data_IF_577902741056
#
_entry.id   IF_577902741056
#
_cell.length_a   1.000
_cell.length_b   1.000
_cell.length_c   1.000
_cell.angle_alpha   90.00
_cell.angle_beta   90.00
_cell.angle_gamma   90.00
#
_symmetry.space_group_name_H-M   'P 1'
#
loop_
_entity.id
_entity.type
_entity.pdbx_description
1 polymer ?
#
# COMPACT_ATOMS: atom_id res chain seq x y z
N UNK A 1 21.74 4.40 -35.91
CA UNK A 1 22.22 5.52 -34.87
C UNK A 1 22.19 4.90 -33.72
N UNK A 2 23.32 5.09 -32.72
CA UNK A 2 23.76 4.68 -31.80
C UNK A 2 22.66 5.28 -31.02
N UNK A 3 22.43 4.70 -29.54
CA UNK A 3 21.22 5.24 -28.86
C UNK A 3 22.18 6.26 -28.02
N UNK A 4 21.96 7.77 -28.04
CA UNK A 4 22.61 8.57 -26.76
C UNK A 4 21.79 8.45 -26.02
N UNK A 5 22.49 7.48 -24.86
CA UNK A 5 21.73 7.30 -23.18
C UNK A 5 22.26 8.21 -22.16
N UNK A 6 22.78 9.21 -22.76
CA UNK A 6 23.41 10.44 -21.93
C UNK A 6 21.79 11.25 -21.65
N UNK A 7 20.96 10.58 -22.75
CA UNK A 7 19.35 11.73 -22.23
C UNK A 7 18.66 10.90 -21.34
N UNK A 8 19.21 9.76 -21.12
CA UNK A 8 18.09 9.27 -20.25
C UNK A 8 18.76 9.81 -18.40
N UNK A 9 20.02 9.72 -18.26
CA UNK A 9 20.67 10.46 -17.18
C UNK A 9 19.55 11.35 -17.20
N UNK A 10 20.12 12.29 -18.35
CA UNK A 10 19.41 14.10 -17.77
C UNK A 10 17.73 13.80 -17.80
N UNK A 11 17.15 12.75 -18.20
CA UNK A 11 15.83 12.57 -17.77
C UNK A 11 15.60 12.13 -16.48
N UNK A 12 16.13 11.47 -15.64
CA UNK A 12 16.42 10.73 -14.74
C UNK A 12 16.58 12.25 -13.29
N UNK A 13 17.66 12.94 -13.99
CA UNK A 13 18.20 14.33 -13.32
C UNK A 13 16.89 15.43 -13.14
N UNK A 14 16.32 15.63 -13.86
CA UNK A 14 15.13 16.71 -14.33
C UNK A 14 13.87 16.13 -13.46
N UNK A 15 14.03 14.91 -13.65
CA UNK A 15 12.48 14.25 -13.34
C UNK A 15 12.65 13.70 -11.62
N UNK A 16 13.78 13.72 -10.76
CA UNK A 16 14.09 13.01 -9.88
C UNK A 16 13.03 12.31 -8.53
N UNK A 17 12.53 14.40 -8.18
CA UNK A 17 11.49 14.26 -7.01
C UNK A 17 10.39 13.75 -7.77
N UNK A 18 9.28 13.50 -9.27
CA UNK A 18 8.60 13.35 -9.51
C UNK A 18 8.74 11.57 -9.55
N UNK A 19 9.67 10.74 -10.40
CA UNK A 19 10.12 9.92 -9.99
C UNK A 19 9.85 9.30 -9.08
N UNK A 20 10.59 9.53 -8.01
CA UNK A 20 10.74 9.14 -6.30
C UNK A 20 9.07 9.23 -5.50
N UNK A 21 8.29 10.11 -5.94
CA UNK A 21 6.82 10.51 -5.59
C UNK A 21 6.04 9.34 -6.29
N UNK A 22 6.09 9.16 -7.57
CA UNK A 22 5.46 8.07 -8.29
C UNK A 22 5.83 6.82 -7.51
N UNK A 23 7.39 6.42 -7.18
CA UNK A 23 7.49 4.85 -6.37
C UNK A 23 7.15 5.00 -5.32
N UNK A 24 6.95 5.96 -4.62
CA UNK A 24 6.97 5.93 -2.70
C UNK A 24 5.53 5.86 -2.76
N UNK A 25 5.01 6.65 -3.73
CA UNK A 25 3.23 6.82 -3.04
C UNK A 25 2.53 5.97 -4.39
N UNK A 26 3.08 5.31 -5.25
CA UNK A 26 2.37 4.71 -6.63
C UNK A 26 1.56 3.44 -6.13
N UNK A 27 1.85 2.42 -4.79
CA UNK A 27 0.68 2.07 -4.45
C UNK A 27 -0.73 2.48 -4.22
N UNK A 28 -1.46 1.34 -4.38
CA UNK A 28 -2.96 1.95 -4.19
C UNK A 28 -3.19 2.07 -2.78
N UNK A 29 -2.70 0.93 -2.13
CA UNK A 29 -3.07 1.13 -0.52
C UNK A 29 -2.25 2.81 0.33
N UNK A 30 -1.58 3.22 -0.26
CA UNK A 30 -1.35 4.24 0.29
C UNK A 30 -1.70 5.45 -0.22
N UNK A 31 -2.88 5.23 -0.99
CA UNK A 31 -3.81 5.96 -0.99
C UNK A 31 -5.07 6.39 -0.15
N UNK A 32 -5.11 5.14 0.94
CA UNK A 32 -5.98 5.20 1.63
C UNK A 32 -5.24 5.59 3.28
N UNK A 33 -4.42 5.47 3.44
CA UNK A 33 -3.41 5.47 4.80
C UNK A 33 -3.02 7.11 5.08
N UNK A 34 -2.63 7.04 5.70
CA UNK A 34 -1.77 8.23 7.00
C UNK A 34 -0.62 8.69 6.47
N UNK A 35 -0.22 9.21 5.94
CA UNK A 35 1.20 9.97 5.51
C UNK A 35 1.56 10.39 6.45
N UNK A 36 3.01 10.07 6.80
CA UNK A 36 3.79 10.69 7.72
C UNK A 36 5.41 10.90 6.86
N UNK A 37 5.33 12.03 6.98
CA UNK A 37 6.65 12.66 6.19
C UNK A 37 7.71 12.90 6.98
N UNK A 38 9.12 12.71 6.86
CA UNK A 38 10.62 12.45 7.46
C UNK A 38 10.53 11.66 8.45
N UNK A 39 10.25 10.49 8.47
CA UNK A 39 10.28 9.22 9.55
C UNK A 39 11.99 8.56 8.71
N UNK A 40 13.01 9.05 9.39
CA UNK A 40 14.03 8.26 9.17
C UNK A 40 14.85 7.45 10.08
N UNK A 41 13.62 7.20 11.23
CA UNK A 41 14.35 5.92 12.35
C UNK A 41 12.81 5.64 13.10
N UNK A 42 13.44 4.87 13.86
CA UNK A 42 11.60 4.76 14.85
C UNK A 42 11.43 5.93 15.27
N UNK A 43 9.93 6.22 14.52
CA UNK A 43 8.97 7.22 14.85
C UNK A 43 8.09 6.82 15.86
N UNK A 44 7.66 7.75 17.30
CA UNK A 44 6.68 7.21 17.54
C UNK A 44 5.72 7.80 18.06
N UNK A 45 4.06 7.27 17.36
CA UNK A 45 2.86 7.70 17.41
C UNK A 45 2.17 7.76 18.80
N UNK A 46 2.16 8.77 19.29
CA UNK A 46 1.23 8.96 20.67
C UNK A 46 -0.24 8.18 20.66
N UNK A 47 -0.52 8.02 20.99
CA UNK A 47 -1.98 7.56 21.23
C UNK A 47 -2.48 8.31 22.54
N UNK A 48 -3.86 8.70 22.60
CA UNK A 48 -4.64 8.63 23.80
C UNK A 48 -6.47 7.83 23.79
N UNK A 49 -6.28 7.38 24.52
CA UNK A 49 -7.27 6.74 24.91
C UNK A 49 -8.12 7.11 26.21
N UNK A 50 -9.70 7.64 25.83
CA UNK A 50 -10.02 7.92 27.27
C UNK A 50 -11.47 7.22 27.04
N UNK A 51 -11.93 6.57 28.43
CA UNK A 51 -13.34 6.80 28.74
C UNK A 51 -14.25 7.41 29.78
N UNK A 52 -14.96 7.20 29.76
CA UNK A 52 -15.71 8.74 30.12
C UNK A 52 -17.08 7.40 30.38
N UNK A 53 -17.66 7.93 31.95
CA UNK A 53 -18.60 7.33 32.67
C UNK A 53 -19.68 8.00 33.25
N UNK A 54 -21.08 8.27 32.81
CA UNK A 54 -21.77 9.25 33.59
C UNK A 54 -21.86 8.42 35.14
N UNK A 55 -21.28 9.74 36.34
CA UNK A 55 -21.72 9.83 37.85
C UNK A 55 -22.80 10.18 38.19
N UNK A 56 -23.67 9.99 38.88
CA UNK A 56 -24.61 10.68 39.89
C UNK A 56 -24.44 11.97 39.68
N UNK A 57 -25.14 12.98 39.01
CA UNK A 57 -25.36 13.97 39.33
C UNK A 57 -25.65 14.82 40.45
N UNK A 58 -26.73 14.33 41.10
CA UNK A 58 -27.87 14.78 42.32
C UNK A 58 -26.49 14.46 43.87
N UNK A 59 -25.49 13.49 43.51
CA UNK A 59 -24.67 13.41 45.04
C UNK A 59 -23.73 14.25 44.75
N UNK A 60 -23.45 15.23 46.34
CA UNK A 60 -22.31 16.39 46.09
C UNK A 60 -20.77 15.72 46.47
N UNK A 61 -20.14 16.05 45.96
CA UNK A 61 -18.88 15.51 45.78
C UNK A 61 -17.96 15.29 44.35
N UNK A 62 -16.61 14.61 44.60
CA UNK A 62 -15.74 15.03 43.15
C UNK A 62 -15.42 13.39 43.11
N UNK A 63 -16.36 12.89 42.25
CA UNK A 63 -15.77 11.50 41.60
C UNK A 63 -15.40 11.33 39.92
N UNK A 64 -14.61 11.01 40.23
CA UNK A 64 -13.42 10.83 38.80
C UNK A 64 -14.05 9.36 38.02
N UNK A 65 -14.73 9.95 37.06
CA UNK A 65 -15.52 9.34 36.53
C UNK A 65 -14.75 9.16 34.42
N UNK A 66 -13.77 9.42 34.46
CA UNK A 66 -13.44 9.85 33.38
C UNK A 66 -11.76 9.05 33.10
N UNK A 67 -11.61 8.29 32.46
CA UNK A 67 -9.99 7.76 32.45
C UNK A 67 -9.33 8.09 31.41
N UNK A 68 -8.05 8.55 30.90
CA UNK A 68 -7.29 8.77 30.15
C UNK A 68 -6.09 7.62 29.98
N UNK A 69 -5.95 7.25 28.99
CA UNK A 69 -4.93 6.11 28.90
C UNK A 69 -3.69 6.67 27.80
N UNK A 70 -2.68 7.16 28.27
CA UNK A 70 -2.13 7.07 27.07
C UNK A 70 -1.07 5.94 26.27
N UNK A 71 -0.91 5.60 25.38
CA UNK A 71 0.01 4.76 25.03
C UNK A 71 0.70 5.33 23.95
N UNK A 72 2.54 4.44 23.39
CA UNK A 72 2.86 4.60 22.68
C UNK A 72 2.61 3.82 21.29
N UNK A 73 2.97 3.69 19.95
CA UNK A 73 3.64 3.04 19.05
C UNK A 73 4.39 3.03 18.09
N UNK A 74 5.34 2.35 17.47
CA UNK A 74 6.66 2.84 16.78
C UNK A 74 6.28 2.60 15.45
N UNK A 75 6.54 3.49 14.54
CA UNK A 75 6.90 3.10 13.20
C UNK A 75 8.45 2.84 13.12
N UNK A 76 8.59 1.49 12.79
CA UNK A 76 9.91 0.92 12.32
C UNK A 76 10.26 0.94 10.46
N UNK A 77 11.09 2.03 9.78
CA UNK A 77 10.81 1.68 9.31
C UNK A 77 12.47 0.95 8.27
N UNK A 78 11.90 0.43 7.13
CA UNK A 78 12.74 -0.02 6.49
C UNK A 78 13.66 0.46 5.47
N UNK A 79 14.61 0.86 5.44
CA UNK A 79 15.44 1.41 4.36
C UNK A 79 15.52 0.22 3.50
N UNK A 80 14.93 0.49 2.08
CA UNK A 80 15.39 -0.37 1.02
C UNK A 80 15.99 0.20 -0.65
N UNK A 81 16.51 -0.82 -0.67
CA UNK A 81 17.56 -0.29 -1.68
C UNK A 81 17.38 -1.26 -3.12
N UNK A 82 17.20 -0.82 -4.64
CA UNK A 82 16.71 -1.08 -5.40
C UNK A 82 17.88 -1.68 -6.62
N UNK A 83 18.68 -2.01 -6.97
CA UNK A 83 19.77 -1.81 -7.89
C UNK A 83 19.92 -2.58 -9.17
N UNK A 84 19.29 -1.95 -10.19
CA UNK A 84 19.16 -2.72 -11.86
C UNK A 84 20.93 -2.60 -12.84
N UNK A 85 20.85 -3.18 -13.55
CA UNK A 85 22.29 -3.37 -14.21
C UNK A 85 21.50 -3.36 -15.57
N UNK A 86 21.68 -2.88 -17.14
CA UNK A 86 21.59 -2.79 -17.96
C UNK A 86 22.39 -2.94 -19.23
N UNK A 87 22.99 -3.75 -19.73
CA UNK A 87 23.71 -3.94 -21.00
C UNK A 87 23.85 -3.05 -22.23
N UNK A 88 24.53 -2.53 -22.62
CA UNK A 88 24.00 -1.20 -23.75
C UNK A 88 23.61 -2.07 -24.62
N UNK A 89 24.44 -2.95 -25.49
CA UNK A 89 24.01 -3.52 -26.38
C UNK A 89 22.36 -4.32 -26.44
N UNK A 90 22.18 -5.14 -25.12
CA UNK A 90 20.58 -5.41 -25.21
C UNK A 90 19.62 -4.41 -24.80
N UNK A 91 19.97 -3.04 -24.42
CA UNK A 91 19.04 -1.75 -24.88
C UNK A 91 18.98 -1.22 -25.87
N UNK A 92 20.19 -1.11 -26.84
CA UNK A 92 19.98 -0.59 -28.33
C UNK A 92 18.69 -1.75 -29.00
N UNK A 93 19.10 -3.01 -28.95
CA UNK A 93 17.79 -3.81 -29.29
C UNK A 93 16.49 -3.79 -28.96
N UNK A 94 16.27 -3.24 -27.89
CA UNK A 94 15.27 -2.91 -27.34
C UNK A 94 14.72 -2.11 -28.01
N UNK A 95 15.74 -0.77 -27.83
CA UNK A 95 15.41 0.45 -28.49
C UNK A 95 14.84 0.49 -30.01
N UNK A 96 15.35 -0.42 -30.97
CA UNK A 96 15.05 -0.50 -32.28
C UNK A 96 13.84 -1.04 -32.28
N UNK A 97 13.36 -2.39 -31.53
CA UNK A 97 12.03 -2.68 -31.75
C UNK A 97 10.75 -1.84 -30.69
N UNK A 98 11.47 -0.69 -30.16
CA UNK A 98 10.55 0.06 -29.27
C UNK A 98 10.22 1.50 -30.67
N UNK A 99 11.46 2.08 -31.40
CA UNK A 99 11.12 2.72 -32.48
C UNK A 99 10.04 2.32 -33.39
N UNK A 100 9.72 0.78 -33.96
CA UNK A 100 9.06 0.33 -34.85
C UNK A 100 7.83 0.82 -34.29
N UNK A 101 7.49 0.53 -32.86
CA UNK A 101 6.30 0.67 -31.86
C UNK A 101 5.61 1.73 -31.85
N UNK A 102 6.72 2.86 -32.30
CA UNK A 102 6.54 4.36 -31.82
C UNK A 102 6.09 5.06 -33.22
N UNK A 103 6.37 4.30 -34.67
CA UNK A 103 6.71 4.71 -35.58
C UNK A 103 4.88 3.61 -36.07
N UNK A 104 4.75 2.59 -35.68
CA UNK A 104 3.84 2.03 -35.84
C UNK A 104 2.19 2.98 -35.31
N UNK A 105 2.63 3.84 -34.28
CA UNK A 105 1.47 5.08 -33.65
C UNK A 105 1.02 4.32 -32.78
N UNK A 106 1.82 3.18 -32.41
CA UNK A 106 1.34 1.96 -30.50
C UNK A 106 1.68 2.78 -29.32
N UNK A 107 2.52 3.28 -29.39
CA UNK A 107 3.09 4.66 -28.47
C UNK A 107 3.50 6.00 -28.58
N UNK A 108 3.18 6.52 -27.85
CA UNK A 108 4.02 8.45 -27.64
C UNK A 108 5.13 8.92 -26.97
N UNK A 109 5.17 7.89 -26.07
CA UNK A 109 6.01 8.01 -25.19
C UNK A 109 7.59 8.27 -25.64
N UNK A 110 9.13 8.98 -25.18
CA UNK A 110 10.14 8.85 -25.56
C UNK A 110 10.28 7.44 -24.83
N UNK A 111 11.64 6.87 -25.20
CA UNK A 111 11.84 5.82 -24.95
C UNK A 111 12.54 5.51 -23.29
N UNK A 112 13.28 6.66 -23.29
CA UNK A 112 13.44 7.01 -21.73
C UNK A 112 12.95 7.15 -20.94
N UNK A 113 11.39 7.27 -20.83
CA UNK A 113 10.37 7.81 -19.86
C UNK A 113 9.72 6.17 -19.83
N UNK A 114 9.62 5.34 -20.66
CA UNK A 114 8.96 4.48 -21.06
C UNK A 114 9.61 3.49 -20.24
N UNK A 115 11.03 3.58 -20.24
CA UNK A 115 11.91 2.29 -19.30
C UNK A 115 12.07 2.69 -17.99
N UNK A 116 12.62 4.47 -17.64
CA UNK A 116 12.08 4.41 -16.29
C UNK A 116 10.50 4.36 -15.67
N UNK A 117 9.78 4.44 -16.23
CA UNK A 117 8.13 4.15 -15.55
C UNK A 117 8.08 2.62 -15.81
N UNK A 118 8.51 1.93 -16.52
CA UNK A 118 8.83 0.32 -16.42
C UNK A 118 9.30 0.00 -15.02
N UNK A 119 10.24 0.98 -14.66
CA UNK A 119 11.34 0.50 -13.41
C UNK A 119 10.02 1.33 -12.21
N UNK A 120 9.68 2.23 -12.18
CA UNK A 120 9.03 2.54 -10.90
C UNK A 120 7.84 1.87 -11.10
N UNK A 121 7.05 1.19 -11.66
CA UNK A 121 5.91 0.73 -11.71
C UNK A 121 5.81 -0.68 -11.16
N UNK A 122 7.49 -1.94 -11.80
CA UNK A 122 7.85 -2.93 -10.85
C UNK A 122 8.17 -3.02 -9.61
N UNK A 123 8.94 -1.32 -9.20
CA UNK A 123 9.08 -1.08 -7.79
C UNK A 123 7.88 -1.07 -6.79
N UNK A 124 6.77 -0.28 -7.48
CA UNK A 124 5.40 -0.12 -7.17
C UNK A 124 4.65 -1.26 -6.41
N UNK A 125 5.17 -2.17 -7.58
CA UNK A 125 4.44 -3.72 -7.07
C UNK A 125 4.66 -3.97 -6.01
N UNK A 126 6.49 -4.16 -5.88
CA UNK A 126 6.66 -5.08 -5.07
C UNK A 126 6.87 -4.26 -3.61
N UNK A 127 6.64 -2.70 -3.48
CA UNK A 127 6.27 -1.76 -2.21
C UNK A 127 4.49 -2.08 -1.99
N UNK A 128 3.96 -2.43 -2.78
CA UNK A 128 2.79 -2.72 -2.42
C UNK A 128 2.51 -3.85 -1.71
N UNK A 129 3.63 -4.94 -1.81
CA UNK A 129 3.74 -6.31 -1.19
C UNK A 129 4.34 -6.29 -0.18
N UNK A 130 5.38 -5.57 0.04
CA UNK A 130 6.02 -5.24 1.21
C UNK A 130 5.12 -4.56 2.27
N UNK A 131 4.00 -3.54 1.84
CA UNK A 131 3.00 -3.15 3.01
C UNK A 131 2.23 -4.06 3.85
N UNK A 132 1.54 -5.01 3.15
CA UNK A 132 1.19 -6.05 3.54
C UNK A 132 1.36 -6.72 4.29
N UNK A 133 2.65 -7.63 3.25
CA UNK A 133 3.29 -9.03 4.11
C UNK A 133 4.97 -8.39 4.90
N UNK A 134 4.76 -7.00 4.82
CA UNK A 134 6.12 -7.11 5.57
C UNK A 134 7.55 -7.53 4.62
N UNK A 135 8.65 -7.11 4.94
CA UNK A 135 10.10 -7.34 4.15
C UNK A 135 11.26 -7.76 4.75
N UNK A 136 11.62 -9.00 4.21
CA UNK A 136 13.10 -9.28 5.04
C UNK A 136 14.75 -8.86 4.38
N UNK A 137 15.28 -7.25 5.07
CA UNK A 137 16.29 -6.84 4.48
C UNK A 137 17.49 -6.90 5.46
N UNK A 138 18.35 -7.87 4.70
CA UNK A 138 19.91 -7.70 5.07
C UNK A 138 19.82 -8.87 6.82
N UNK A 139 18.36 -9.64 6.76
CA UNK A 139 18.06 -10.50 8.00
C UNK A 139 17.50 -9.57 9.14
N UNK A 140 16.73 -8.34 8.51
CA UNK A 140 15.83 -7.63 9.42
C UNK A 140 14.69 -7.89 8.97
N UNK A 141 13.67 -8.39 10.09
CA UNK A 141 12.04 -8.24 9.50
C UNK A 141 11.46 -6.64 9.67
N UNK A 142 11.00 -6.46 8.93
CA UNK A 142 10.01 -5.15 9.10
C UNK A 142 8.63 -5.67 8.69
N UNK A 143 7.85 -5.32 9.71
CA UNK A 143 6.23 -5.84 9.54
C UNK A 143 5.37 -4.93 8.73
N UNK A 144 4.56 -5.56 8.44
CA UNK A 144 3.37 -5.40 7.31
C UNK A 144 2.13 -5.11 8.09
N UNK A 145 1.00 -5.18 7.41
CA UNK A 145 -0.03 -4.81 7.95
C UNK A 145 -0.19 -6.29 8.77
N UNK A 146 -0.30 -7.26 7.89
CA UNK A 146 -0.19 -8.98 8.15
C UNK A 146 0.43 -9.34 9.35
N UNK A 147 1.32 -8.68 9.57
CA UNK A 147 2.52 -9.01 10.60
C UNK A 147 1.58 -9.01 11.89
N UNK A 148 0.85 -8.15 12.28
CA UNK A 148 0.17 -7.37 13.26
C UNK A 148 -1.25 -8.73 13.18
N UNK A 149 -1.56 -9.03 12.81
CA UNK A 149 -2.66 -10.42 12.64
C UNK A 149 -3.03 -10.86 14.28
N UNK A 150 -2.32 -11.15 15.15
CA UNK A 150 -2.47 -11.28 16.67
C UNK A 150 -2.88 -10.80 17.30
N UNK A 151 -2.78 -9.20 16.68
CA UNK A 151 -3.65 -8.19 17.60
C UNK A 151 -4.75 -7.74 17.04
N UNK A 152 -5.54 -8.00 15.80
CA UNK A 152 -6.32 -7.86 15.21
C UNK A 152 -7.69 -9.07 15.82
N UNK A 153 -8.64 -8.32 15.71
CA UNK A 153 -10.16 -9.51 15.69
C UNK A 153 -10.02 -10.05 14.50
N UNK A 154 -9.86 -11.71 14.26
CA UNK A 154 -9.74 -12.49 13.53
C UNK A 154 -10.98 -13.05 13.42
N UNK A 155 -11.78 -13.36 11.88
CA UNK A 155 -12.71 -13.75 11.51
C UNK A 155 -12.26 -15.02 10.50
N UNK A 156 -12.81 -16.59 10.60
CA UNK A 156 -12.07 -17.53 9.91
C UNK A 156 -13.24 -17.87 9.20
N UNK A 157 -12.83 -18.18 7.94
CA UNK A 157 -13.91 -19.18 6.95
C UNK A 157 -14.48 -20.86 7.91
N UNK A 158 -16.00 -20.87 8.09
CA UNK A 158 -16.25 -22.34 7.55
C UNK A 158 -16.06 -22.96 6.60
N UNK A 159 -16.77 -24.50 6.44
CA UNK A 159 -16.37 -24.91 5.29
C UNK A 159 -17.18 -24.74 4.38
N UNK A 160 -17.84 -24.27 4.02
CA UNK A 160 -19.39 -24.01 3.25
C UNK A 160 -19.39 -22.36 2.83
N UNK A 161 -18.76 -20.94 3.35
CA UNK A 161 -18.88 -19.93 3.42
C UNK A 161 -18.17 -19.28 1.71
N UNK A 162 -18.74 -18.45 1.26
CA UNK A 162 -17.99 -17.72 -0.03
C UNK A 162 -17.39 -16.37 0.30
N UNK A 163 -16.87 -16.18 -0.72
CA UNK A 163 -15.98 -14.89 -0.15
C UNK A 163 -16.81 -13.30 0.03
N UNK A 164 -18.63 -13.83 -0.85
CA UNK A 164 -19.33 -12.37 -0.42
C UNK A 164 -19.70 -12.89 1.38
N UNK A 165 -19.62 -13.96 1.66
CA UNK A 165 -20.13 -14.40 3.22
C UNK A 165 -18.89 -14.31 4.09
N UNK A 166 -17.98 -14.23 3.36
CA UNK A 166 -16.78 -13.91 4.54
C UNK A 166 -15.81 -12.56 5.01
N UNK A 167 -16.58 -11.87 3.60
CA UNK A 167 -16.58 -10.23 3.70
C UNK A 167 -17.61 -9.93 4.88
N UNK A 168 -18.53 -10.26 4.35
CA UNK A 168 -19.81 -10.56 5.50
C UNK A 168 -19.49 -9.98 6.72
N UNK A 169 -19.38 -11.56 6.70
CA UNK A 169 -18.76 -11.74 8.23
C UNK A 169 -17.93 -10.75 8.78
N UNK A 170 -16.94 -10.01 7.87
CA UNK A 170 -15.46 -9.43 8.87
C UNK A 170 -16.07 -8.01 8.60
N UNK A 171 -17.58 -7.68 8.17
CA UNK A 171 -17.88 -6.51 7.92
C UNK A 171 -18.78 -6.26 9.77
N UNK A 172 -19.66 -7.75 9.49
CA UNK A 172 -20.66 -7.72 10.71
C UNK A 172 -19.59 -7.45 12.37
N UNK A 173 -17.97 -7.85 12.01
CA UNK A 173 -17.06 -7.90 13.45
C UNK A 173 -16.99 -6.96 13.81
N UNK A 174 -16.26 -5.61 12.76
CA UNK A 174 -16.07 -4.29 12.79
C UNK A 174 -16.94 -3.79 13.91
N UNK A 175 -16.41 -2.66 14.51
CA UNK A 175 -16.38 -2.20 15.86
C UNK A 175 -17.45 -0.72 15.70
N UNK A 176 -18.73 -0.85 15.87
CA UNK A 176 -19.62 0.44 15.27
C UNK A 176 -19.32 1.79 15.28
N UNK A 177 -18.29 2.34 16.26
CA UNK A 177 -17.48 2.94 16.28
C UNK A 177 -16.51 3.23 15.09
N UNK A 178 -15.74 2.45 14.75
CA UNK A 178 -14.52 2.53 13.62
C UNK A 178 -15.46 2.17 12.64
N UNK A 179 -16.83 1.94 11.91
CA UNK A 179 -17.47 1.24 10.47
C UNK A 179 -17.44 2.08 9.95
N UNK A 180 -17.85 3.61 10.05
CA UNK A 180 -17.40 5.15 9.21
C UNK A 180 -16.20 4.80 8.18
N UNK A 181 -15.30 4.81 8.85
CA UNK A 181 -13.50 5.22 8.63
C UNK A 181 -13.03 3.96 7.66
N UNK A 182 -13.72 2.70 7.98
CA UNK A 182 -12.93 1.47 7.55
C UNK A 182 -13.29 1.34 6.47
N UNK A 183 -12.32 0.60 6.02
CA UNK A 183 -11.86 0.27 4.38
C UNK A 183 -11.86 -1.37 4.34
N UNK A 184 -12.70 -2.57 3.40
CA UNK A 184 -11.62 -4.12 3.46
C UNK A 184 -11.01 -4.06 2.68
N UNK A 185 -9.68 -4.47 2.62
CA UNK A 185 -9.05 -4.73 1.92
C UNK A 185 -8.76 -6.01 1.49
N UNK A 186 -9.02 -6.69 0.13
CA UNK A 186 -8.89 -7.81 -0.02
C UNK A 186 -7.68 -7.98 -1.55
N UNK A 187 -7.28 -9.63 -1.73
CA UNK A 187 -6.66 -9.37 -2.97
C UNK A 187 -7.46 -9.49 -4.14
N UNK A 188 -6.93 -9.37 -5.12
CA UNK A 188 -7.63 -9.05 -6.34
C UNK A 188 -8.36 -10.26 -6.71
N UNK A 189 -7.90 -11.17 -6.79
CA UNK A 189 -8.33 -13.04 -6.12
C UNK A 189 -9.71 -12.88 -5.32
N UNK A 190 -9.59 -12.70 -4.52
CA UNK A 190 -11.16 -12.86 -3.65
C UNK A 190 -11.66 -11.89 -3.95
N UNK A 191 -11.82 -10.38 -4.72
CA UNK A 191 -12.14 -9.27 -5.46
C UNK A 191 -13.07 -9.92 -6.28
N UNK A 192 -12.44 -10.60 -7.55
CA UNK A 192 -12.99 -11.20 -8.76
C UNK A 192 -13.93 -12.17 -8.05
N UNK A 193 -13.51 -13.43 -7.09
CA UNK A 193 -14.68 -14.21 -6.78
C UNK A 193 -16.08 -13.21 -6.06
N UNK A 194 -15.86 -12.48 -5.19
CA UNK A 194 -16.60 -11.75 -4.85
C UNK A 194 -17.54 -11.10 -5.88
N UNK A 195 -16.96 -10.01 -6.50
CA UNK A 195 -17.89 -9.78 -8.20
C UNK A 195 -18.65 -10.51 -9.13
N UNK A 196 -18.33 -12.17 -9.20
CA UNK A 196 -18.68 -13.49 -9.86
C UNK A 196 -19.53 -13.91 -8.75
N UNK A 197 -19.95 -13.44 -7.38
CA UNK A 197 -20.79 -14.05 -6.61
C UNK A 197 -22.06 -13.12 -6.70
N UNK A 198 -21.60 -11.96 -6.34
CA UNK A 198 -22.81 -10.72 -6.56
C UNK A 198 -23.34 -10.88 -7.93
N UNK A 199 -22.62 -11.23 -8.58
CA UNK A 199 -23.27 -11.69 -10.08
C UNK A 199 -24.70 -11.97 -10.38
N UNK A 200 -23.36 -14.08 -9.73
CA UNK A 200 -24.62 -14.83 -9.77
C UNK A 200 -25.87 -14.78 -8.61
N UNK A 201 -25.22 -13.98 -7.59
CA UNK A 201 -26.80 -13.95 -6.72
C UNK A 201 -27.82 -12.49 -7.03
N UNK A 202 -27.35 -12.21 -8.49
CA UNK A 202 -28.29 -10.74 -9.02
C UNK A 202 -28.95 -9.50 -7.91
N UNK A 203 -27.42 -9.37 -7.31
CA UNK A 203 -27.14 -8.67 -6.06
C UNK A 203 -26.63 -7.06 -7.15
N UNK A 204 -26.84 -7.41 -8.38
CA UNK A 204 -26.20 -6.56 -9.76
C UNK A 204 -27.30 -5.14 -9.44
N UNK A 205 -28.08 -4.92 -8.94
CA UNK A 205 -28.75 -3.97 -8.87
C UNK A 205 -28.36 -2.31 -7.95
N UNK A 206 -27.47 -2.90 -7.45
CA UNK A 206 -26.49 -1.79 -7.06
C UNK A 206 -25.47 -1.29 -7.72
N UNK A 207 -25.51 -0.03 -8.57
CA UNK A 207 -24.58 -0.18 -9.01
C UNK A 207 -23.76 0.76 -8.63
N UNK A 208 -22.58 -0.49 -9.00
CA UNK A 208 -20.94 -0.03 -8.28
C UNK A 208 -20.72 1.61 -8.95
N UNK A 209 -20.85 2.52 -8.42
CA UNK A 209 -19.37 3.17 -9.02
C UNK A 209 -18.26 2.78 -8.76
N UNK A 210 -18.00 2.43 -9.81
CA UNK A 210 -16.80 1.93 -9.63
C UNK A 210 -15.67 3.43 -10.59
N UNK A 211 -15.47 4.23 -9.34
CA UNK A 211 -14.82 5.58 -9.89
C UNK A 211 -13.37 5.27 -9.76
N UNK A 212 -12.77 4.01 -9.86
CA UNK A 212 -11.37 3.48 -9.77
C UNK A 212 -11.28 1.70 -10.02
N UNK A 213 -10.61 1.27 -10.61
CA UNK A 213 -10.52 -0.30 -11.05
C UNK A 213 -10.42 -1.09 -9.32
N UNK A 214 -11.03 -1.93 -9.01
CA UNK A 214 -11.10 -2.95 -8.10
C UNK A 214 -11.73 -2.47 -6.91
N UNK A 215 -12.79 -1.36 -6.95
CA UNK A 215 -13.42 -0.82 -5.89
C UNK A 215 -14.77 -1.09 -6.31
N UNK A 216 -15.27 -1.26 -4.92
CA UNK A 216 -17.05 -1.38 -4.77
C UNK A 216 -17.34 -1.36 -3.54
N UNK A 217 -18.45 -0.76 -3.24
CA UNK A 217 -19.10 -0.43 -1.79
C UNK A 217 -19.90 -1.96 -1.93
N UNK A 218 -19.55 -2.38 -0.50
CA UNK A 218 -20.30 -3.84 -0.04
C UNK A 218 -21.69 -3.28 -0.29
N UNK A 219 -22.77 -4.37 -0.82
CA UNK A 219 -24.37 -4.04 -1.09
C UNK A 219 -24.26 -4.37 0.26
N UNK A 220 -25.71 -3.06 0.79
CA UNK A 220 -26.60 -2.82 1.57
C UNK A 220 -25.89 -1.93 2.50
N UNK A 221 -24.28 -1.84 2.60
CA UNK A 221 -23.42 -0.96 3.51
C UNK A 221 -23.09 0.00 2.31
N UNK A 222 -22.37 1.10 3.27
CA UNK A 222 -21.31 2.54 2.82
C UNK A 222 -20.13 1.95 3.03
N UNK A 223 -19.49 0.81 3.31
CA UNK A 223 -17.86 0.30 3.26
C UNK A 223 -17.66 0.18 2.25
N UNK A 224 -16.48 0.56 1.67
CA UNK A 224 -15.69 0.12 0.60
C UNK A 224 -14.80 -1.36 0.81
N UNK A 225 -14.68 -2.04 -0.13
CA UNK A 225 -13.97 -3.28 -0.75
C UNK A 225 -13.33 -3.12 -1.56
N UNK A 226 -11.95 -2.88 -1.27
CA UNK A 226 -10.48 -2.22 -2.47
C UNK A 226 -10.10 -3.95 -2.23
N UNK A 227 -9.94 -4.50 -3.94
CA UNK A 227 -8.85 -5.47 -4.49
C UNK A 227 -7.38 -4.72 -4.40
N UNK A 228 -6.49 -5.45 -3.71
CA UNK A 228 -4.80 -5.00 -3.92
C UNK A 228 -4.02 -5.96 -4.26
N UNK A 229 -3.10 -5.96 -4.93
CA UNK A 229 -2.22 -6.82 -5.29
C UNK A 229 -1.11 -7.58 -4.38
N UNK A 230 -0.87 -6.72 -3.52
CA UNK A 230 -0.15 -7.30 -2.59
C UNK A 230 -0.71 -7.67 -1.55
N UNK A 231 -2.15 -8.14 -1.77
CA UNK A 231 -3.04 -9.39 -1.12
C UNK A 231 -3.01 -10.68 -1.31
N UNK A 232 -2.59 -10.87 -2.87
CA UNK A 232 -3.00 -11.54 -4.06
C UNK A 232 -2.55 -13.00 -3.12
N UNK A 233 -2.88 -14.10 -3.29
CA UNK A 233 -2.48 -15.49 -2.98
C UNK A 233 -2.21 -16.00 -1.83
N UNK A 234 -2.74 -14.84 -1.14
CA UNK A 234 -2.41 -14.39 0.84
C UNK A 234 -3.20 -15.45 1.71
N UNK A 235 -4.52 -15.56 0.82
CA UNK A 235 -5.88 -16.20 1.58
C UNK A 235 -6.39 -15.04 2.27
N UNK A 236 -6.07 -13.84 2.63
CA UNK A 236 -6.45 -12.94 3.89
C UNK A 236 -6.63 -11.65 3.65
N UNK A 237 -8.08 -11.00 4.13
CA UNK A 237 -8.52 -9.72 3.78
C UNK A 237 -8.11 -9.45 5.17
N UNK A 238 -8.27 -7.79 5.15
CA UNK A 238 -8.11 -6.81 6.47
C UNK A 238 -9.26 -5.89 6.27
N UNK A 239 -10.25 -5.49 6.83
CA UNK A 239 -10.61 -4.45 7.18
C UNK A 239 -9.91 -3.48 8.27
N UNK A 240 -9.43 -2.50 7.68
CA UNK A 240 -8.51 -1.66 8.40
C UNK A 240 -8.95 -0.07 8.14
N UNK A 241 -8.97 0.04 9.82
CA UNK A 241 -9.72 1.83 9.73
C UNK A 241 -8.73 2.94 9.41
N UNK A 242 -8.49 3.43 8.32
CA UNK A 242 -7.76 3.73 7.60
C UNK A 242 -7.19 5.06 8.20
N UNK A 243 -8.53 5.91 9.13
CA UNK A 243 -7.38 6.92 10.14
C UNK A 243 -7.07 6.52 10.71
N UNK A 244 -6.76 5.10 11.71
CA UNK A 244 -5.27 4.66 12.58
C UNK A 244 -4.36 4.12 11.83
N UNK A 245 -4.71 4.06 11.06
CA UNK A 245 -3.07 3.27 9.94
C UNK A 245 -2.56 4.36 9.26
N UNK A 246 -1.31 4.14 9.73
CA UNK A 246 0.12 4.86 9.15
C UNK A 246 0.84 4.28 8.12
N UNK A 247 1.48 5.05 7.30
CA UNK A 247 2.23 4.86 6.63
C UNK A 247 3.84 6.18 6.37
N UNK A 248 4.59 5.79 6.97
CA UNK A 248 5.53 6.39 7.11
C UNK A 248 6.91 6.46 6.02
N UNK A 249 7.45 7.62 5.79
CA UNK A 249 8.63 7.77 4.61
C UNK A 249 9.29 8.86 4.84
N UNK A 250 10.58 8.88 4.48
CA UNK A 250 11.03 10.27 4.39
C UNK A 250 11.53 10.92 3.26
N UNK A 251 10.16 11.75 2.58
CA UNK A 251 10.02 12.05 1.35
C UNK A 251 10.78 13.41 1.28
N UNK A 252 10.87 13.76 3.01
CA UNK A 252 11.80 15.89 2.67
C UNK A 252 13.39 15.21 3.12
N UNK A 253 13.68 14.36 2.84
CA UNK A 253 15.60 13.54 3.34
C UNK A 253 16.02 13.40 2.29
N UNK A 254 17.66 13.48 2.54
CA UNK A 254 18.67 13.35 1.67
C UNK A 254 19.30 11.77 1.26
N UNK A 255 18.07 11.00 1.82
CA UNK A 255 17.82 9.55 1.87
C UNK A 255 17.51 8.35 0.83
N UNK A 256 16.72 9.52 0.11
CA UNK A 256 15.59 9.20 -0.96
C UNK A 256 16.76 9.13 -2.21
N UNK A 257 17.10 8.03 -3.04
CA UNK A 257 18.16 8.67 -4.33
C UNK A 257 17.18 7.27 -5.30
N UNK A 258 17.48 8.28 -6.48
CA UNK A 258 16.82 8.04 -7.85
C UNK A 258 18.12 8.57 -8.75
N UNK A 259 19.07 7.15 -8.91
CA UNK A 259 19.87 7.55 -9.84
C UNK A 259 20.50 6.40 -10.91
N UNK A 260 20.55 6.91 -11.97
CA UNK A 260 21.12 6.64 -13.04
C UNK A 260 22.45 7.39 -13.54
N UNK A 261 23.50 6.18 -13.55
CA UNK A 261 24.47 6.30 -14.66
C UNK A 261 25.23 5.13 -15.21
N UNK A 262 26.27 5.44 -15.71
CA UNK A 262 27.23 4.52 -16.96
C UNK A 262 28.70 4.54 -15.91
N UNK A 263 28.25 3.30 -15.68
CA UNK A 263 29.65 2.16 -15.53
C UNK A 263 30.53 2.28 -16.86
N UNK A 264 31.87 2.77 -16.16
CA UNK A 264 32.60 2.45 -17.54
C UNK A 264 33.49 1.15 -17.57
N UNK A 265 33.64 0.37 -15.95
CA UNK A 265 34.28 -1.22 -15.85
C UNK A 265 33.88 -1.71 -16.13
N UNK A 266 32.31 -1.75 -16.31
CA UNK A 266 31.58 -2.93 -16.81
C UNK A 266 30.72 -2.88 -17.84
N UNK A 267 30.99 -1.46 -18.32
CA UNK A 267 30.40 -1.35 -19.75
C UNK A 267 28.78 -1.43 -19.73
N UNK A 268 27.89 -1.30 -18.62
CA UNK A 268 26.76 -1.14 -18.14
C UNK A 268 26.29 -0.15 -17.71
N UNK A 269 25.04 0.07 -18.19
CA UNK A 269 24.49 1.26 -16.86
C UNK A 269 23.73 0.62 -15.78
N UNK A 270 23.69 1.53 -15.01
CA UNK A 270 23.72 0.94 -13.43
C UNK A 270 22.06 2.31 -13.10
N UNK A 271 20.93 1.84 -12.04
CA UNK A 271 19.98 2.89 -11.93
C UNK A 271 20.00 1.83 -10.12
N UNK A 272 20.14 2.81 -9.58
CA UNK A 272 20.05 2.84 -8.07
C UNK A 272 18.70 3.44 -7.59
N UNK A 273 17.52 2.90 -6.55
CA UNK A 273 16.82 3.43 -6.21
C UNK A 273 16.42 3.08 -4.43
N UNK A 274 16.99 4.06 -3.34
CA UNK A 274 16.98 3.88 -2.27
C UNK A 274 15.63 4.77 -1.78
N UNK A 275 15.12 4.24 -0.65
CA UNK A 275 13.75 5.06 -0.13
C UNK A 275 13.57 4.39 1.50
N UNK A 276 12.82 4.90 2.08
CA UNK A 276 12.69 4.65 3.44
C UNK A 276 11.38 4.11 3.22
N UNK A 277 10.75 3.38 3.66
CA UNK A 277 9.10 3.05 4.48
C UNK A 277 9.09 2.34 5.87
N UNK A 278 8.01 2.56 6.12
CA UNK A 278 7.12 1.67 7.50
C UNK A 278 5.92 1.90 7.30
N UNK A 279 5.11 1.11 7.96
CA UNK A 279 3.84 0.77 8.12
C UNK A 279 2.98 0.70 9.47
N UNK A 280 2.18 1.16 10.69
CA UNK A 280 1.86 1.20 11.63
C UNK A 280 0.46 1.55 11.67
N UNK A 281 0.07 0.06 12.81
CA UNK A 281 -1.94 0.79 13.48
C UNK A 281 -1.72 1.00 14.40
N UNK A 282 -2.78 2.40 14.89
CA UNK A 282 -2.57 2.78 16.10
C UNK A 282 -3.27 1.85 17.44
N UNK A 283 -4.40 1.19 16.72
CA UNK A 283 -5.76 1.16 17.73
C UNK A 283 -5.73 -0.37 16.59
N UNK A 284 -4.78 -1.30 16.78
CA UNK A 284 -5.62 -2.83 16.56
C UNK A 284 -6.61 -3.53 16.66
N UNK A 285 -7.45 -3.13 17.77
CA UNK A 285 -8.72 -3.85 18.03
C UNK A 285 -9.35 -3.27 17.61
N UNK A 286 -9.95 -1.70 16.44
CA UNK A 286 -10.63 -1.69 15.49
C UNK A 286 -10.31 -2.58 14.51
N UNK A 287 -9.91 -3.11 13.69
CA UNK A 287 -8.75 -3.98 12.43
C UNK A 287 -9.74 -5.40 12.72
N UNK A 288 -10.28 -5.64 11.54
CA UNK A 288 -11.09 -7.17 11.44
C UNK A 288 -10.07 -8.24 10.44
N UNK A 289 -9.37 -9.24 11.06
CA UNK A 289 -8.56 -9.69 9.78
C UNK A 289 -9.54 -10.97 9.27
N UNK A 290 -9.46 -11.34 7.71
CA UNK A 290 -10.79 -12.07 7.17
C UNK A 290 -9.56 -12.98 6.94
N UNK A 291 -9.67 -14.33 7.18
CA UNK A 291 -9.29 -15.66 6.82
C UNK A 291 -10.00 -16.09 6.10
N UNK A 292 -9.66 -16.30 4.72
CA UNK A 292 -10.64 -16.91 3.12
C UNK A 292 -10.46 -18.16 3.43
#
# INVERSE_FOLDING_TARGET
MAVNLDSLSVYVDENKLDLIRKTVLGPKTIGYLNLQTGVKGKTKINLLETTVTFGDGASCGFTDNANATISQREIDPASVKINATFCDKKMQKYFMNYQVTVAAGRSTLPFEEHFVNSLVESTGVELEKAIWNGVNIGGTEYKGFLDFSTEYTAVSKAAIETAYEMIRKGYDAIPSASLADTVIFVGVDKYRELAGELTAKNLYHYDPKVDEAFEMILPGTTTKVVGVPGLDGTGKGLALNVKHAFYGTDMEGDEEVFDLWYSKDNQEWRAAIDFVFGVQVAFPNENVLINF
#
